data_IF_072266842814
#
_entry.id   IF_072266842814
#
_cell.length_a   1.000
_cell.length_b   1.000
_cell.length_c   1.000
_cell.angle_alpha   90.00
_cell.angle_beta   90.00
_cell.angle_gamma   90.00
#
_symmetry.space_group_name_H-M   'P 1'
#
loop_
_entity.id
_entity.type
_entity.pdbx_description
1 polymer ?
#
# COMPACT_ATOMS: atom_id res chain seq x y z
N UNK A 1 -5.41 -14.08 11.17
CA UNK A 1 -5.28 -13.20 12.63
C UNK A 1 -5.53 -11.89 12.01
N UNK A 2 -6.92 -11.56 12.69
CA UNK A 2 -7.36 -10.14 12.93
C UNK A 2 -6.89 -9.29 14.31
N UNK A 3 -5.95 -8.84 14.42
CA UNK A 3 -5.90 -7.67 15.71
C UNK A 3 -6.52 -6.46 15.19
N UNK A 4 -7.41 -5.77 16.43
CA UNK A 4 -8.17 -4.83 16.34
C UNK A 4 -8.19 -4.50 17.42
N UNK A 5 -8.05 -2.88 17.19
CA UNK A 5 -8.09 -1.91 18.65
C UNK A 5 -7.29 -2.15 19.62
N UNK A 6 -5.97 -2.53 19.26
CA UNK A 6 -4.90 -2.34 20.28
C UNK A 6 -3.75 -1.28 20.49
N UNK A 7 -3.97 -0.87 21.74
CA UNK A 7 -2.46 0.32 21.91
C UNK A 7 -1.36 -0.80 21.60
N UNK A 8 -0.04 0.34 21.50
CA UNK A 8 1.18 -0.28 21.14
C UNK A 8 1.68 -1.62 22.16
N UNK A 9 1.53 -1.83 23.68
CA UNK A 9 1.93 -2.61 24.34
C UNK A 9 1.28 -4.24 23.88
N UNK A 10 -0.26 -4.01 23.75
CA UNK A 10 -0.64 -5.36 23.55
C UNK A 10 -0.54 -5.07 22.08
N UNK A 11 -0.29 -4.41 21.00
CA UNK A 11 0.06 -5.29 19.71
C UNK A 11 1.49 -5.47 19.22
N UNK A 12 2.52 -4.60 20.50
CA UNK A 12 3.80 -5.63 20.35
C UNK A 12 4.07 -7.21 21.12
N UNK A 13 3.34 -7.69 21.99
CA UNK A 13 3.12 -8.41 22.89
C UNK A 13 2.73 -9.66 21.56
N UNK A 14 1.53 -9.37 21.24
CA UNK A 14 0.82 -10.61 19.86
C UNK A 14 1.96 -10.55 19.09
N UNK A 15 2.93 -9.21 18.65
CA UNK A 15 3.68 -9.54 17.03
C UNK A 15 5.09 -10.52 17.83
N UNK A 16 5.09 -10.40 18.95
CA UNK A 16 6.65 -10.97 19.45
C UNK A 16 5.75 -12.28 19.65
N UNK A 17 4.72 -12.78 19.91
CA UNK A 17 4.19 -14.02 19.91
C UNK A 17 4.30 -14.51 18.49
N UNK A 18 3.91 -14.29 17.55
CA UNK A 18 4.04 -14.46 16.14
C UNK A 18 4.96 -14.78 15.62
N UNK A 19 6.48 -14.02 15.80
CA UNK A 19 7.59 -14.25 15.51
C UNK A 19 8.46 -15.16 16.20
N UNK A 20 7.50 -15.36 17.75
CA UNK A 20 8.57 -16.68 18.20
C UNK A 20 8.14 -18.19 18.42
N UNK A 21 7.15 -18.24 17.20
CA UNK A 21 6.47 -19.63 17.13
C UNK A 21 7.44 -19.97 16.38
N UNK A 22 8.34 -21.02 16.65
CA UNK A 22 9.42 -21.45 15.76
C UNK A 22 9.11 -22.54 14.73
N UNK A 23 7.44 -23.07 15.01
CA UNK A 23 7.08 -24.06 14.30
C UNK A 23 6.50 -23.48 12.79
N UNK A 24 6.75 -22.54 12.29
CA UNK A 24 5.64 -21.91 11.07
C UNK A 24 6.77 -21.75 10.07
N UNK A 25 6.78 -22.67 8.87
CA UNK A 25 8.04 -22.57 8.29
C UNK A 25 7.55 -21.37 6.77
N UNK A 26 7.65 -20.47 7.35
CA UNK A 26 6.98 -19.18 6.31
C UNK A 26 7.43 -18.12 6.83
N UNK A 27 7.67 -17.17 5.70
CA UNK A 27 7.67 -15.45 6.19
C UNK A 27 6.50 -14.63 6.62
N UNK A 28 6.38 -14.19 7.60
CA UNK A 28 5.41 -13.45 7.85
C UNK A 28 4.99 -12.45 6.77
N UNK A 29 3.77 -12.11 6.37
CA UNK A 29 3.05 -11.08 5.77
C UNK A 29 2.09 -10.37 6.26
N UNK A 30 1.90 -9.23 5.94
CA UNK A 30 0.66 -8.08 6.56
C UNK A 30 -0.12 -8.15 5.23
N UNK A 31 -1.08 -8.54 5.46
CA UNK A 31 -2.01 -8.88 4.18
C UNK A 31 -3.07 -7.63 4.36
N UNK A 32 -3.33 -6.77 5.02
CA UNK A 32 -4.13 -5.85 5.52
C UNK A 32 -3.55 -4.77 6.86
N UNK A 33 -3.30 -3.42 6.79
CA UNK A 33 -3.21 -2.71 7.86
C UNK A 33 -3.96 -1.43 7.61
N UNK A 34 -4.83 -1.62 9.13
CA UNK A 34 -5.61 -0.31 9.24
C UNK A 34 -5.18 0.89 9.88
N UNK A 35 -4.92 2.21 9.60
CA UNK A 35 -3.98 2.69 10.56
C UNK A 35 -5.11 4.02 10.27
N UNK A 36 -5.22 4.92 12.10
CA UNK A 36 -6.28 6.42 11.83
C UNK A 36 -6.03 7.27 12.57
N UNK A 37 -6.08 8.47 12.25
CA UNK A 37 -5.92 9.49 13.16
C UNK A 37 -6.97 10.22 14.21
N UNK A 38 -7.37 10.23 15.10
CA UNK A 38 -8.40 10.96 15.74
C UNK A 38 -8.19 11.95 15.91
N UNK A 39 -9.10 13.03 15.46
CA UNK A 39 -9.46 14.49 15.10
C UNK A 39 -10.17 14.79 16.14
N UNK A 40 -9.77 15.56 17.32
CA UNK A 40 -10.10 16.88 18.45
C UNK A 40 -10.68 18.08 18.08
N UNK A 41 -11.46 18.28 18.15
CA UNK A 41 -11.39 19.99 18.13
C UNK A 41 -10.87 20.62 16.95
N UNK A 42 -11.18 20.28 16.04
CA UNK A 42 -10.46 20.73 14.56
C UNK A 42 -11.73 21.74 13.76
N UNK A 43 -12.66 21.84 14.06
CA UNK A 43 -14.44 22.10 13.55
C UNK A 43 -14.39 21.88 12.43
N UNK A 44 -14.31 20.25 12.30
CA UNK A 44 -14.04 19.59 10.59
C UNK A 44 -15.81 19.70 10.50
N UNK A 45 -15.97 20.33 9.11
CA UNK A 45 -16.98 19.80 8.09
C UNK A 45 -16.78 19.61 6.69
N UNK A 46 -17.11 18.28 6.78
CA UNK A 46 -16.90 17.06 5.55
C UNK A 46 -18.01 18.02 4.44
N UNK A 47 -18.91 18.33 4.69
CA UNK A 47 -19.45 19.42 3.41
C UNK A 47 -18.75 20.35 3.23
N UNK A 48 -18.00 20.96 3.70
CA UNK A 48 -17.45 22.07 3.10
C UNK A 48 -16.24 22.17 2.87
N UNK A 49 -15.35 20.50 3.08
CA UNK A 49 -14.16 19.66 2.73
C UNK A 49 -14.97 19.73 1.39
N UNK A 50 -15.66 18.79 1.17
CA UNK A 50 -15.88 18.32 -0.06
C UNK A 50 -16.38 19.04 -0.94
N UNK A 51 -16.88 20.39 -0.74
CA UNK A 51 -17.33 21.43 -1.59
C UNK A 51 -15.51 22.16 -2.07
N UNK A 52 -14.72 22.24 -1.67
CA UNK A 52 -13.50 22.63 -1.25
C UNK A 52 -12.57 21.74 -2.58
N UNK A 53 -12.94 20.60 -2.22
CA UNK A 53 -12.46 19.06 -3.38
C UNK A 53 -12.64 19.38 -4.49
N UNK A 54 -14.48 19.69 -4.62
CA UNK A 54 -15.00 20.08 -5.71
C UNK A 54 -14.69 21.40 -6.75
N UNK A 55 -14.38 22.44 -5.66
CA UNK A 55 -13.80 23.57 -6.21
C UNK A 55 -12.38 23.43 -6.37
N UNK A 56 -11.79 22.24 -6.27
CA UNK A 56 -10.45 22.13 -6.66
C UNK A 56 -8.98 22.85 -5.20
N UNK A 57 -9.82 23.48 -4.43
CA UNK A 57 -9.57 24.48 -3.43
C UNK A 57 -8.37 23.32 -2.68
N UNK A 58 -9.37 22.32 -2.44
CA UNK A 58 -8.50 21.35 -1.48
C UNK A 58 -8.27 20.21 -2.61
N UNK A 59 -7.03 19.66 -2.50
CA UNK A 59 -6.78 17.85 -3.48
C UNK A 59 -6.13 17.25 -2.12
N UNK A 60 -5.83 16.09 -2.55
CA UNK A 60 -5.25 14.68 -2.38
C UNK A 60 -4.06 14.76 -2.82
N UNK A 61 -3.21 14.65 -1.97
CA UNK A 61 -1.49 14.11 -2.56
C UNK A 61 -1.07 12.64 -1.63
N UNK A 62 -0.46 11.90 -2.79
CA UNK A 62 0.20 11.14 -2.26
C UNK A 62 1.41 10.94 -2.91
N UNK A 63 2.27 10.28 -1.81
CA UNK A 63 3.75 9.91 -2.15
C UNK A 63 4.06 8.52 -3.38
N UNK A 64 4.56 9.37 -4.19
CA UNK A 64 4.54 8.38 -5.34
C UNK A 64 6.58 7.94 -5.37
N UNK A 65 6.97 6.82 -5.58
CA UNK A 65 7.93 6.49 -6.28
C UNK A 65 8.56 6.61 -7.41
N UNK A 66 9.24 7.19 -7.60
CA UNK A 66 9.69 7.19 -9.39
C UNK A 66 10.66 5.59 -9.29
N UNK A 67 10.89 5.20 -10.59
CA UNK A 67 11.44 3.58 -10.54
C UNK A 67 12.25 3.64 -10.66
N UNK A 68 13.43 4.39 -10.45
CA UNK A 68 14.75 3.74 -9.66
C UNK A 68 14.85 4.09 -8.24
N UNK A 69 13.80 4.43 -7.26
CA UNK A 69 13.92 4.32 -5.99
C UNK A 69 14.09 5.22 -4.90
N UNK A 70 15.24 6.23 -5.93
CA UNK A 70 15.92 7.09 -5.38
C UNK A 70 15.12 8.68 -4.66
N UNK A 71 13.87 9.08 -5.98
CA UNK A 71 13.27 10.34 -4.76
C UNK A 71 12.19 9.71 -4.67
N UNK A 72 11.27 10.11 -4.00
CA UNK A 72 10.10 10.35 -3.51
C UNK A 72 9.20 11.75 -3.35
N UNK A 73 8.61 11.50 -5.17
CA UNK A 73 8.18 13.30 -4.71
C UNK A 73 6.31 12.80 -4.86
N UNK A 74 5.60 14.15 -4.07
CA UNK A 74 4.41 13.81 -3.79
C UNK A 74 3.69 14.40 -4.66
N UNK A 75 2.97 13.19 -5.98
CA UNK A 75 1.65 13.97 -6.85
C UNK A 75 1.07 14.11 -6.63
N UNK A 76 0.77 14.65 -6.80
CA UNK A 76 -0.90 15.21 -7.06
C UNK A 76 -1.69 13.91 -7.30
N UNK A 77 -2.25 13.48 -6.39
CA UNK A 77 -3.63 12.34 -6.77
C UNK A 77 -4.44 12.78 -7.25
N UNK A 78 -4.53 13.30 -8.53
CA UNK A 78 -6.05 13.49 -9.62
C UNK A 78 -7.03 12.23 -9.11
N UNK A 79 -7.85 13.07 -8.52
CA UNK A 79 -8.95 12.06 -8.34
C UNK A 79 -9.67 12.37 -9.41
N UNK A 80 -10.32 11.18 -10.29
CA UNK A 80 -11.36 11.50 -11.32
C UNK A 80 -12.67 11.72 -9.83
N UNK A 81 -13.68 13.05 -9.91
CA UNK A 81 -14.13 13.21 -8.95
C UNK A 81 -15.17 12.35 -9.23
N UNK A 82 -15.91 12.06 -9.86
CA UNK A 82 -17.00 10.65 -10.31
C UNK A 82 -16.74 9.35 -10.02
N UNK A 83 -15.75 8.75 -9.84
CA UNK A 83 -15.45 7.68 -9.57
C UNK A 83 -14.98 7.19 -7.91
N UNK A 84 -13.97 8.52 -7.43
CA UNK A 84 -13.28 8.02 -6.10
C UNK A 84 -13.49 8.76 -4.95
N UNK A 85 -14.45 9.76 -5.29
CA UNK A 85 -14.84 10.34 -3.99
C UNK A 85 -16.48 10.03 -3.46
N UNK A 86 -16.57 9.29 -2.49
CA UNK A 86 -17.78 8.93 -2.56
C UNK A 86 -18.23 9.01 -1.17
N UNK A 87 -19.68 9.46 -0.78
CA UNK A 87 -19.97 10.39 0.39
C UNK A 87 -21.22 9.73 1.12
N UNK A 88 -21.65 9.12 2.30
CA UNK A 88 -22.73 8.99 2.94
C UNK A 88 -22.78 9.92 3.84
N UNK A 89 -24.56 9.61 4.15
CA UNK A 89 -24.79 11.11 4.70
C UNK A 89 -26.12 11.22 4.69
N UNK A 90 -26.92 11.47 5.67
CA UNK A 90 -28.56 11.87 5.95
C UNK A 90 -28.36 12.92 5.05
N UNK A 91 -29.71 13.53 4.32
CA UNK A 91 -29.99 14.38 3.56
C UNK A 91 -28.92 15.23 2.93
N UNK A 92 -28.16 16.34 3.24
CA UNK A 92 -27.22 17.33 2.06
C UNK A 92 -26.58 17.16 3.77
N UNK A 93 -26.10 16.22 4.48
CA UNK A 93 -25.15 16.22 5.62
C UNK A 93 -24.25 15.11 5.23
N UNK A 94 -23.02 15.31 5.04
CA UNK A 94 -22.19 14.51 4.42
C UNK A 94 -21.71 13.98 6.09
N UNK A 95 -21.62 12.67 6.04
CA UNK A 95 -21.07 12.21 7.42
C UNK A 95 -19.51 11.35 7.16
N UNK A 96 -19.23 10.71 6.10
CA UNK A 96 -18.36 10.02 5.47
C UNK A 96 -17.64 10.58 4.07
N UNK A 97 -16.75 10.40 3.89
CA UNK A 97 -16.06 10.86 2.97
C UNK A 97 -14.90 9.00 2.92
N UNK A 98 -15.83 8.77 1.51
CA UNK A 98 -14.43 7.66 0.75
C UNK A 98 -13.65 8.42 -0.31
N UNK A 99 -12.44 7.79 -0.13
CA UNK A 99 -11.04 8.52 -1.33
C UNK A 99 -10.84 6.66 -1.21
N UNK A 100 -10.74 6.53 -3.07
CA UNK A 100 -9.87 5.63 -3.27
C UNK A 100 -10.92 4.26 -3.32
N UNK A 101 -10.29 3.29 -4.02
CA UNK A 101 -11.10 2.07 -4.04
C UNK A 101 -10.91 0.95 -3.11
N UNK A 102 -12.29 -0.18 -2.38
CA UNK A 102 -11.98 -0.98 -1.24
C UNK A 102 -11.22 -2.60 -2.56
N UNK A 103 -11.55 -2.02 -3.72
CA UNK A 103 -11.13 -3.54 -4.87
C UNK A 103 -9.61 -3.31 -5.38
N UNK A 104 -8.94 -4.43 -4.72
CA UNK A 104 -7.62 -4.51 -5.36
C UNK A 104 -6.51 -4.24 -3.95
N UNK A 105 -5.34 -3.73 -4.42
CA UNK A 105 -4.22 -3.94 -3.02
C UNK A 105 -3.54 -1.94 -3.26
N UNK A 106 -4.34 -1.68 -2.56
CA UNK A 106 -4.10 -0.30 -2.55
C UNK A 106 -4.53 0.52 -1.50
N UNK A 107 -4.07 1.82 -1.01
CA UNK A 107 -4.87 2.66 -0.09
C UNK A 107 -5.97 2.78 -0.16
N UNK A 108 -7.00 2.92 0.84
CA UNK A 108 -8.55 3.08 0.68
C UNK A 108 -8.88 4.06 2.04
N UNK A 109 -9.28 5.37 2.01
CA UNK A 109 -9.26 6.43 2.78
C UNK A 109 -10.75 6.38 3.32
N UNK A 110 -11.56 6.12 4.74
CA UNK A 110 -12.07 6.95 5.59
C UNK A 110 -12.24 8.55 5.65
N UNK A 111 -12.91 9.10 5.77
CA UNK A 111 -12.69 10.25 6.53
C UNK A 111 -14.31 10.67 7.29
N UNK A 112 -14.61 10.45 8.66
CA UNK A 112 -16.03 10.49 9.02
C UNK A 112 -15.92 11.14 10.36
N UNK A 113 -17.68 11.55 10.89
CA UNK A 113 -17.61 12.11 11.63
C UNK A 113 -17.69 10.92 12.81
N UNK A 114 -16.79 10.40 13.58
CA UNK A 114 -16.64 9.26 14.59
C UNK A 114 -17.32 9.47 15.56
N UNK A 115 -17.81 10.68 16.29
CA UNK A 115 -18.65 11.17 17.32
C UNK A 115 -20.00 10.26 16.42
N UNK A 116 -20.41 10.48 16.02
CA UNK A 116 -22.03 9.97 15.05
C UNK A 116 -22.00 8.25 15.13
N UNK A 117 -20.48 7.92 14.35
CA UNK A 117 -20.67 6.63 14.60
C UNK A 117 -20.47 5.87 15.46
N UNK A 118 -20.31 6.32 17.06
CA UNK A 118 -19.99 5.71 18.16
C UNK A 118 -21.62 5.74 18.82
N UNK A 119 -21.76 7.05 19.01
CA UNK A 119 -22.67 7.28 19.60
C UNK A 119 -24.85 6.69 19.07
N UNK A 120 -24.59 6.86 17.52
CA UNK A 120 -25.67 6.51 16.96
C UNK A 120 -26.14 4.86 17.14
N UNK A 121 -24.74 4.09 16.76
CA UNK A 121 -24.32 2.38 16.97
C UNK A 121 -24.77 2.37 18.27
N UNK A 122 -24.66 2.62 19.47
CA UNK A 122 -25.16 2.62 20.79
C UNK A 122 -23.91 2.22 21.38
N UNK A 123 -22.63 2.25 21.20
CA UNK A 123 -21.41 1.95 21.29
C UNK A 123 -20.88 2.77 22.72
N UNK A 124 -21.44 3.93 22.70
CA UNK A 124 -20.96 4.60 23.65
C UNK A 124 -21.86 5.82 24.16
N UNK A 125 -22.23 5.97 25.26
CA UNK A 125 -23.24 7.24 25.42
C UNK A 125 -22.26 8.62 25.22
N UNK A 126 -22.62 9.42 24.86
CA UNK A 126 -22.58 11.19 24.51
C UNK A 126 -21.79 11.59 25.67
N UNK A 127 -22.04 11.40 27.19
CA UNK A 127 -21.18 11.94 28.19
C UNK A 127 -20.02 11.17 28.24
N UNK A 128 -19.77 9.93 28.08
CA UNK A 128 -18.49 9.07 28.01
C UNK A 128 -17.38 9.74 26.33
N UNK A 129 -17.94 10.71 25.78
CA UNK A 129 -17.03 11.07 24.75
C UNK A 129 -16.16 12.11 24.99
N UNK A 130 -15.11 12.10 23.98
CA UNK A 130 -13.84 13.24 25.13
C UNK A 130 -14.50 14.23 23.97
N UNK A 131 -15.06 14.23 23.15
CA UNK A 131 -15.39 15.81 22.16
C UNK A 131 -16.89 15.05 21.62
N UNK A 132 -17.70 16.23 21.23
CA UNK A 132 -18.54 16.19 20.37
C UNK A 132 -17.93 16.44 18.49
N UNK A 133 -16.70 16.97 18.69
CA UNK A 133 -16.07 17.26 17.51
C UNK A 133 -15.03 16.28 17.28
N UNK A 134 -15.04 14.82 17.26
CA UNK A 134 -14.53 13.71 17.02
C UNK A 134 -14.39 13.30 15.32
N UNK A 135 -14.11 13.49 14.91
CA UNK A 135 -13.44 13.07 13.88
C UNK A 135 -12.42 11.86 13.51
N UNK A 136 -12.65 11.00 12.66
CA UNK A 136 -11.72 9.93 12.23
C UNK A 136 -10.97 9.95 10.82
N UNK A 137 -9.84 10.41 10.55
CA UNK A 137 -9.16 10.04 9.56
C UNK A 137 -8.37 8.39 9.33
N UNK A 138 -9.40 7.96 8.63
CA UNK A 138 -8.82 6.11 8.67
C UNK A 138 -8.14 5.58 7.93
N UNK A 139 -7.71 5.21 7.34
CA UNK A 139 -6.27 4.35 5.88
C UNK A 139 -6.99 3.30 5.85
N UNK A 140 -6.99 2.47 5.31
CA UNK A 140 -6.89 0.91 4.94
C UNK A 140 -5.47 0.78 4.23
N UNK A 141 -4.74 -0.16 4.33
CA UNK A 141 -3.66 -0.29 3.59
C UNK A 141 -3.94 -2.39 3.14
N UNK A 142 -3.72 -2.28 2.26
CA UNK A 142 -4.05 -3.72 1.23
C UNK A 142 -2.46 -3.79 1.00
N UNK A 143 -1.86 -4.80 0.76
CA UNK A 143 -0.59 -5.47 0.27
C UNK A 143 -0.73 -6.78 -0.78
N UNK A 144 0.22 -6.99 -1.04
CA UNK A 144 0.44 -7.89 -2.07
C UNK A 144 1.43 -8.63 -1.41
N UNK A 145 1.83 -10.03 -1.75
CA UNK A 145 3.01 -10.83 -1.12
C UNK A 145 4.36 -10.01 -0.63
N UNK A 146 4.94 -9.11 -1.78
CA UNK A 146 6.10 -8.64 -1.52
C UNK A 146 6.40 -7.42 -0.60
N UNK A 147 5.30 -6.59 -1.11
CA UNK A 147 4.92 -5.21 0.03
C UNK A 147 4.27 -5.64 1.90
N UNK A 148 3.32 -6.70 1.55
CA UNK A 148 3.63 -7.02 2.75
C UNK A 148 4.07 -7.85 3.42
N UNK A 149 5.14 -8.35 3.12
CA UNK A 149 6.54 -9.05 3.68
C UNK A 149 7.75 -7.98 4.29
N UNK A 150 7.75 -7.12 3.32
CA UNK A 150 8.44 -5.61 3.72
C UNK A 150 7.97 -4.75 4.75
N UNK A 151 6.36 -4.78 4.77
CA UNK A 151 5.57 -4.15 5.73
C UNK A 151 5.55 -4.73 6.92
N UNK A 152 5.25 -5.91 7.22
CA UNK A 152 5.45 -6.23 8.50
C UNK A 152 7.21 -6.90 9.11
N UNK A 153 8.32 -6.86 7.83
CA UNK A 153 9.49 -6.62 8.85
C UNK A 153 9.23 -5.29 8.90
N UNK A 154 8.88 -3.80 8.74
CA UNK A 154 9.27 -2.70 9.53
C UNK A 154 8.51 -2.30 10.48
N UNK A 155 7.39 -2.58 10.70
CA UNK A 155 6.63 -2.95 11.59
C UNK A 155 7.26 -3.86 12.86
N UNK A 156 8.06 -4.90 12.25
CA UNK A 156 8.43 -5.64 13.65
C UNK A 156 9.94 -4.98 14.43
N UNK A 157 10.52 -4.33 13.32
CA UNK A 157 11.49 -3.09 14.34
C UNK A 157 11.20 -2.06 15.05
N UNK A 158 9.86 -1.81 15.31
CA UNK A 158 9.15 -0.39 16.24
C UNK A 158 9.04 -1.34 17.45
N UNK A 159 10.16 -0.47 18.60
CA UNK A 159 10.33 -0.78 19.84
C UNK A 159 9.23 0.35 20.60
N UNK A 160 9.36 1.05 20.20
CA UNK A 160 8.63 2.27 21.28
C UNK A 160 7.42 2.81 20.79
N UNK A 161 6.61 3.20 21.33
CA UNK A 161 5.34 4.11 21.57
C UNK A 161 5.30 5.02 20.14
N UNK A 162 6.51 5.84 20.78
CA UNK A 162 6.79 7.02 19.98
C UNK A 162 7.10 6.83 18.28
N UNK A 163 7.72 5.32 18.57
CA UNK A 163 8.18 5.00 16.91
C UNK A 163 7.01 4.56 16.22
N UNK A 164 6.02 4.27 16.99
CA UNK A 164 4.99 3.42 16.30
C UNK A 164 3.64 4.76 15.89
N UNK A 165 3.90 5.47 16.77
CA UNK A 165 2.88 6.93 16.63
C UNK A 165 3.50 7.60 15.24
N UNK A 166 4.94 7.66 14.98
CA UNK A 166 5.34 8.27 14.00
C UNK A 166 5.48 7.37 13.07
N UNK A 167 5.49 5.72 12.85
CA UNK A 167 5.27 4.76 11.71
C UNK A 167 3.69 5.31 11.46
N UNK A 168 2.54 5.04 12.35
CA UNK A 168 1.25 5.48 11.95
C UNK A 168 0.96 6.71 11.50
N UNK A 169 2.10 7.88 11.65
CA UNK A 169 1.65 8.76 11.23
C UNK A 169 1.92 8.93 9.51
N UNK A 170 2.93 8.43 9.30
CA UNK A 170 3.93 8.27 8.03
C UNK A 170 3.04 7.71 6.60
N UNK A 171 2.47 6.40 7.80
CA UNK A 171 1.35 5.38 6.94
C UNK A 171 0.61 6.46 6.04
N UNK A 172 -0.41 7.72 7.24
CA UNK A 172 -1.27 8.55 6.88
C UNK A 172 -0.68 9.54 5.81
N UNK A 173 0.08 10.16 6.40
CA UNK A 173 0.60 11.77 5.09
C UNK A 173 0.94 11.01 3.89
N UNK A 174 1.95 9.68 3.82
CA UNK A 174 2.02 9.36 2.53
C UNK A 174 0.89 8.84 1.90
N UNK A 175 0.11 8.08 1.80
CA UNK A 175 -0.87 7.36 1.62
C UNK A 175 -2.27 8.62 0.90
N UNK A 176 -2.28 9.31 1.63
CA UNK A 176 -3.55 10.55 1.79
C UNK A 176 -3.13 11.77 2.42
N UNK A 177 -2.48 12.45 1.94
CA UNK A 177 -2.15 14.06 2.13
C UNK A 177 -2.87 14.96 2.12
N UNK A 178 -4.07 15.52 2.83
CA UNK A 178 -4.89 16.72 2.58
C UNK A 178 -4.05 18.20 2.23
N UNK A 179 -4.49 18.70 1.13
CA UNK A 179 -3.32 19.93 1.43
C UNK A 179 -4.17 21.08 0.45
N UNK A 180 -4.25 22.36 0.38
CA UNK A 180 -4.93 23.30 -0.22
C UNK A 180 -4.24 23.43 -1.64
N UNK A 181 -4.78 24.28 -2.32
CA UNK A 181 -4.90 24.77 -3.67
C UNK A 181 -2.91 24.88 -4.02
N UNK A 182 -2.49 25.84 -2.71
CA UNK A 182 -1.21 26.47 -2.65
C UNK A 182 -0.15 25.32 -2.58
N UNK A 183 -0.40 23.82 -1.87
CA UNK A 183 -0.11 22.89 -1.55
C UNK A 183 0.30 22.40 -0.20
N UNK A 184 -0.29 23.55 0.87
CA UNK A 184 0.02 23.92 2.40
C UNK A 184 -0.78 22.41 2.86
N UNK A 185 -0.56 22.04 3.86
CA UNK A 185 -1.14 21.19 4.67
C UNK A 185 -2.22 21.87 5.34
N UNK A 186 -3.62 21.08 5.28
CA UNK A 186 -4.39 21.42 6.12
C UNK A 186 -4.13 21.43 7.61
N UNK A 187 -4.62 21.87 8.55
CA UNK A 187 -4.24 22.00 9.56
C UNK A 187 -3.79 20.22 10.83
N UNK A 188 -4.77 19.66 10.66
CA UNK A 188 -5.07 18.56 11.11
C UNK A 188 -3.63 17.58 10.62
N UNK A 189 -3.98 17.86 9.10
CA UNK A 189 -2.45 17.14 8.54
C UNK A 189 -1.05 17.53 8.57
N UNK A 190 -1.19 19.01 9.37
CA UNK A 190 0.20 19.14 9.69
C UNK A 190 0.28 19.09 10.71
N UNK A 191 -0.06 19.00 11.90
CA UNK A 191 0.07 17.87 12.99
C UNK A 191 0.16 16.53 13.02
N UNK A 192 0.03 15.88 12.12
CA UNK A 192 -0.02 14.51 11.75
C UNK A 192 1.32 14.65 11.08
N UNK A 193 2.17 15.71 10.52
CA UNK A 193 3.19 15.36 9.83
C UNK A 193 4.33 15.67 10.90
N UNK A 194 3.90 16.62 11.69
CA UNK A 194 4.86 17.00 12.68
C UNK A 194 5.28 15.42 13.43
N UNK A 195 4.25 14.55 13.86
CA UNK A 195 4.08 13.26 14.45
C UNK A 195 5.29 12.42 13.35
N UNK A 196 4.97 12.06 11.93
CA UNK A 196 5.68 11.75 10.82
C UNK A 196 7.35 11.88 11.21
N UNK A 197 7.82 13.12 10.84
CA UNK A 197 8.62 13.76 11.02
C UNK A 197 9.85 13.26 12.19
N UNK A 198 9.42 13.13 13.14
CA UNK A 198 9.86 12.42 14.57
C UNK A 198 10.56 11.08 14.39
N UNK A 199 9.85 10.28 13.47
CA UNK A 199 10.34 9.24 13.19
C UNK A 199 11.43 8.99 11.60
N UNK A 200 11.95 7.43 11.75
CA UNK A 200 13.42 7.68 10.93
C UNK A 200 12.62 6.07 10.32
N UNK A 201 11.03 6.29 9.42
CA UNK A 201 10.42 5.36 9.10
C UNK A 201 10.21 5.65 7.17
N UNK A 202 10.67 4.43 6.67
CA UNK A 202 10.84 4.62 5.19
C UNK A 202 9.24 4.51 4.74
N UNK A 203 8.36 4.81 3.98
CA UNK A 203 7.83 4.59 3.15
C UNK A 203 8.06 3.41 2.47
N UNK A 204 6.71 2.15 2.89
CA UNK A 204 6.01 1.24 2.24
C UNK A 204 5.26 1.60 1.24
N UNK A 205 5.01 1.41 -0.23
CA UNK A 205 4.08 1.30 -0.89
C UNK A 205 3.36 0.24 -0.07
N UNK A 206 2.28 0.26 -0.38
CA UNK A 206 1.31 -1.25 -0.82
C UNK A 206 1.48 -2.00 -1.99
N UNK A 207 1.77 -0.92 -3.08
CA UNK A 207 1.71 -1.57 -4.39
C UNK A 207 3.73 -1.53 -4.87
N UNK A 208 4.54 -2.15 -4.22
CA UNK A 208 5.67 -2.23 -4.80
C UNK A 208 5.97 -3.17 -5.86
N UNK A 209 5.71 -1.88 -7.25
CA UNK A 209 5.85 -2.34 -8.68
C UNK A 209 6.78 -3.42 -8.07
N UNK A 210 6.71 -5.05 -8.39
CA UNK A 210 7.74 -5.48 -9.04
C UNK A 210 9.20 -5.79 -9.11
N UNK A 211 10.14 -5.18 -8.65
CA UNK A 211 11.07 -4.96 -9.77
C UNK A 211 11.53 -6.57 -9.94
N UNK A 212 11.06 -6.76 -10.79
CA UNK A 212 11.33 -7.83 -11.96
C UNK A 212 12.32 -7.75 -12.35
N UNK A 213 13.86 -8.48 -11.48
CA UNK A 213 14.78 -8.46 -11.77
C UNK A 213 14.63 -10.20 -12.51
N UNK A 214 15.49 -10.46 -13.42
CA UNK A 214 15.52 -11.79 -13.78
C UNK A 214 15.24 -12.92 -13.25
N UNK A 215 16.31 -13.01 -12.26
CA UNK A 215 16.31 -14.10 -11.31
C UNK A 215 14.94 -14.45 -10.61
N UNK A 216 14.52 -13.03 -9.65
CA UNK A 216 12.99 -13.48 -9.73
C UNK A 216 12.06 -13.82 -10.32
N UNK A 217 11.81 -13.53 -11.93
CA UNK A 217 11.11 -13.90 -12.66
C UNK A 217 10.94 -15.51 -12.93
N UNK A 218 12.86 -15.42 -13.29
CA UNK A 218 12.90 -17.19 -13.21
C UNK A 218 12.32 -18.15 -12.27
N UNK A 219 12.54 -17.73 -11.04
CA UNK A 219 12.01 -18.20 -9.87
C UNK A 219 10.32 -17.97 -9.66
N UNK A 220 9.74 -17.26 -10.26
CA UNK A 220 8.51 -17.30 -10.37
C UNK A 220 8.00 -18.19 -10.94
N UNK A 221 8.25 -18.61 -12.57
CA UNK A 221 8.25 -19.66 -13.33
C UNK A 221 8.73 -21.02 -13.10
N UNK A 222 9.87 -21.08 -12.36
CA UNK A 222 10.11 -22.47 -12.01
C UNK A 222 9.84 -22.90 -10.80
N UNK A 223 9.18 -22.09 -9.53
CA UNK A 223 8.95 -22.72 -8.69
C UNK A 223 7.41 -22.40 -8.34
N UNK A 224 6.55 -22.47 -9.65
CA UNK A 224 5.08 -22.87 -9.53
C UNK A 224 4.12 -21.80 -9.20
N UNK A 225 4.59 -20.79 -9.03
CA UNK A 225 3.53 -19.87 -8.89
C UNK A 225 3.27 -19.30 -10.04
N UNK A 226 3.73 -19.49 -11.33
CA UNK A 226 2.81 -18.80 -12.46
C UNK A 226 1.99 -19.86 -13.53
N UNK A 227 1.96 -21.17 -12.53
CA UNK A 227 0.70 -22.31 -13.24
C UNK A 227 1.42 -22.83 -14.51
N UNK A 228 3.43 -22.74 -14.90
CA UNK A 228 3.84 -23.24 -15.89
C UNK A 228 4.27 -24.92 -15.46
N UNK A 229 4.31 -25.12 -14.39
CA UNK A 229 5.02 -26.34 -13.97
C UNK A 229 3.53 -27.01 -13.84
N UNK A 230 2.44 -26.83 -13.72
CA UNK A 230 0.97 -27.52 -13.91
C UNK A 230 0.81 -27.61 -15.20
N UNK A 231 1.07 -26.79 -15.98
CA UNK A 231 0.47 -26.76 -17.36
C UNK A 231 1.80 -28.24 -18.14
N UNK A 232 3.24 -27.90 -17.83
CA UNK A 232 4.31 -28.77 -18.20
C UNK A 232 4.07 -30.37 -17.38
N UNK A 233 3.46 -30.55 -16.05
CA UNK A 233 3.30 -31.78 -15.56
C UNK A 233 2.29 -32.39 -16.63
N UNK A 234 1.04 -31.40 -17.30
CA UNK A 234 0.36 -32.30 -17.77
C UNK A 234 0.35 -32.74 -19.14
N UNK A 235 1.28 -31.76 -19.98
CA UNK A 235 1.71 -32.17 -21.03
C UNK A 235 2.31 -33.85 -21.12
N UNK A 236 3.58 -33.77 -19.48
CA UNK A 236 4.41 -34.79 -19.49
C UNK A 236 3.58 -36.02 -19.54
N UNK A 237 2.56 -35.84 -18.52
CA UNK A 237 1.36 -37.02 -18.27
C UNK A 237 0.75 -37.65 -19.30
N UNK A 238 0.03 -36.53 -20.42
CA UNK A 238 -0.68 -37.28 -21.38
C UNK A 238 0.10 -37.72 -22.79
N UNK A 239 1.24 -36.83 -23.29
CA UNK A 239 1.88 -36.38 -24.13
C UNK A 239 3.36 -37.16 -24.60
N UNK A 240 4.00 -37.16 -22.93
CA UNK A 240 5.55 -37.68 -22.55
C UNK A 240 6.38 -36.44 -22.57
N UNK A 241 7.78 -36.85 -22.36
CA UNK A 241 8.87 -35.78 -22.10
C UNK A 241 9.14 -34.83 -23.09
N UNK A 242 8.80 -35.89 -24.84
CA UNK A 242 9.37 -35.20 -25.40
C UNK A 242 8.26 -34.01 -25.89
N UNK A 243 7.26 -33.98 -25.81
CA UNK A 243 5.98 -32.83 -25.79
C UNK A 243 6.57 -31.82 -24.78
N UNK A 244 6.76 -32.05 -24.20
CA UNK A 244 7.08 -30.67 -23.28
C UNK A 244 8.41 -30.45 -23.83
N UNK A 245 9.15 -30.27 -24.24
CA UNK A 245 10.75 -30.03 -25.17
C UNK A 245 9.82 -29.39 -26.33
N UNK A 246 9.14 -30.03 -26.86
CA UNK A 246 8.40 -29.37 -28.27
C UNK A 246 7.47 -28.38 -28.19
N UNK A 247 6.92 -28.53 -26.79
CA UNK A 247 6.28 -27.05 -26.06
C UNK A 247 7.15 -25.69 -25.98
N UNK A 248 8.00 -26.18 -24.99
CA UNK A 248 9.05 -24.94 -24.87
C UNK A 248 9.46 -24.39 -26.20
N UNK A 249 10.11 -25.21 -27.28
CA UNK A 249 10.68 -24.85 -28.56
C UNK A 249 9.62 -23.82 -29.45
N UNK A 250 8.55 -24.26 -29.18
CA UNK A 250 6.92 -23.21 -29.68
C UNK A 250 7.41 -22.26 -29.62
N UNK A 251 7.56 -22.18 -27.73
CA UNK A 251 7.15 -20.90 -27.22
C UNK A 251 8.35 -20.10 -27.57
N UNK A 252 9.77 -20.75 -27.23
CA UNK A 252 10.99 -19.93 -28.22
C UNK A 252 10.98 -19.36 -29.48
N UNK A 253 10.78 -20.30 -30.41
CA UNK A 253 10.04 -20.03 -31.92
C UNK A 253 9.28 -18.86 -32.25
N UNK A 254 8.19 -18.95 -30.96
CA UNK A 254 6.98 -17.69 -31.13
C UNK A 254 7.78 -16.57 -30.48
N UNK A 255 8.85 -16.63 -29.80
CA UNK A 255 9.30 -15.09 -28.87
C UNK A 255 10.12 -15.08 -30.14
N UNK A 256 10.71 -15.86 -30.68
CA UNK A 256 12.03 -15.02 -31.96
C UNK A 256 11.55 -14.44 -32.95
N UNK A 257 10.31 -14.94 -33.41
CA UNK A 257 9.01 -14.30 -34.70
C UNK A 257 7.77 -13.21 -34.37
N UNK A 258 7.17 -13.49 -33.00
CA UNK A 258 6.61 -12.73 -33.24
C UNK A 258 6.56 -11.61 -31.44
N UNK A 259 7.48 -12.31 -30.64
CA UNK A 259 7.32 -10.84 -29.62
C UNK A 259 8.21 -9.96 -30.28
N UNK A 260 7.71 -8.46 -29.40
CA UNK A 260 8.35 -7.62 -29.67
C UNK A 260 8.79 -6.93 -28.61
N UNK A 261 10.08 -6.63 -28.21
CA UNK A 261 10.39 -5.92 -26.75
C UNK A 261 9.84 -4.07 -26.34
N UNK A 262 9.42 -4.81 -25.45
CA UNK A 262 8.85 -3.43 -24.74
C UNK A 262 10.38 -2.64 -24.42
N UNK A 263 9.78 -1.06 -23.92
CA UNK A 263 10.95 0.16 -23.07
C UNK A 263 11.80 -0.81 -22.23
N UNK A 264 10.78 -1.97 -21.18
CA UNK A 264 11.32 -2.10 -20.01
C UNK A 264 12.35 -3.26 -20.05
N UNK A 265 11.65 -4.26 -21.40
CA UNK A 265 12.75 -5.28 -21.92
C UNK A 265 14.18 -4.65 -22.62
N UNK A 266 13.91 -3.53 -23.19
CA UNK A 266 15.18 -2.78 -23.42
C UNK A 266 16.47 -2.40 -22.17
N UNK A 267 15.96 -1.74 -21.35
CA UNK A 267 16.52 -1.52 -19.99
C UNK A 267 17.49 -2.92 -19.76
N UNK A 268 16.79 -4.21 -20.01
CA UNK A 268 17.68 -5.55 -19.85
C UNK A 268 18.95 -5.58 -20.63
N UNK A 269 18.67 -4.99 -22.02
CA UNK A 269 19.97 -5.02 -22.75
C UNK A 269 20.78 -4.57 -22.73
N UNK A 270 20.67 -3.83 -22.02
CA UNK A 270 21.84 -2.34 -22.20
C UNK A 270 22.61 -3.04 -20.86
N UNK A 271 22.24 -3.86 -19.48
CA UNK A 271 22.58 -4.10 -18.51
C UNK A 271 23.44 -4.92 -19.27
N UNK A 272 23.13 -6.03 -19.81
CA UNK A 272 24.64 -6.89 -20.29
C UNK A 272 25.42 -6.40 -21.14
N UNK A 273 24.92 -5.77 -22.06
CA UNK A 273 26.32 -5.28 -22.66
C UNK A 273 27.52 -5.04 -21.91
N UNK A 274 27.58 -4.43 -20.72
CA UNK A 274 28.39 -3.83 -20.24
C UNK A 274 29.80 -4.83 -19.02
N UNK A 275 28.79 -6.26 -19.34
CA UNK A 275 29.46 -7.35 -18.90
C UNK A 275 30.30 -8.20 -19.46
N UNK A 276 30.66 -8.20 -20.95
CA UNK A 276 31.02 -9.54 -21.55
C UNK A 276 31.71 -8.72 -22.51
N UNK A 277 33.40 -7.80 -21.81
CA UNK A 277 34.90 -7.69 -22.64
C UNK A 277 35.33 -8.18 -22.05
N UNK A 278 35.95 -9.80 -22.09
CA UNK A 278 37.14 -9.73 -21.62
C UNK A 278 38.27 -8.94 -22.53
N UNK A 279 38.93 -8.02 -21.89
CA UNK A 279 40.12 -7.77 -21.99
C UNK A 279 41.19 -8.26 -21.92
N UNK A 280 41.31 -9.47 -23.65
CA UNK A 280 42.65 -9.69 -23.47
C UNK A 280 43.11 -8.25 -23.93
N UNK A 281 44.79 -8.27 -23.04
CA UNK A 281 46.13 -7.59 -23.25
C UNK A 281 47.01 -8.78 -23.17
N UNK A 282 47.41 -8.93 -24.50
CA UNK A 282 48.68 -9.75 -24.60
C UNK A 282 49.78 -8.41 -23.71
#
# INVERSE_FOLDING_TARGET
LAVTGMDFPAFMEKLNSLTERESFPGQWKMTRYDVAADLFNYGIDLNKINNKILKENLKFKQLSRRGDGTKRNFIDKVLNLDEKIKHVGTGQNIETLYVGTRKGKSAFLRFYNKFIDVVEKGKKQEEDCFSSDWYRYEIELKFDSTSGTSFFQAVSQIKTDEDFKAFNATQIIDNYRLVTKNGNDVPFIADIAKIAKNGQFGYISPNESRTFDLESSKDYFIAGKSGLQSLLYRIKMTEGRDAVIAFLSDIMYYQDEHYRPTEKDSLYSVSYTHLTLPTNRE
#
